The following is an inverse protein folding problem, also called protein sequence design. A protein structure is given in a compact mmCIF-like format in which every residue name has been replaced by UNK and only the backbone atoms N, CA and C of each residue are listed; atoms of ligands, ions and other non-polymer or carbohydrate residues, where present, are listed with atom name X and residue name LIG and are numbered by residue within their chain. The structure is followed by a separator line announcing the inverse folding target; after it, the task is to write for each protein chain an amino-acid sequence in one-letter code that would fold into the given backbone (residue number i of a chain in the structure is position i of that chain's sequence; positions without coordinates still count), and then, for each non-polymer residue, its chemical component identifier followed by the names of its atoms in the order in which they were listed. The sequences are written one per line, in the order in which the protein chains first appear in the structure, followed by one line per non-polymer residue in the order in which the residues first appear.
data_IF_643557432973
#
_entry.id   IF_643557432973
#
_cell.length_a   1.000
_cell.length_b   1.000
_cell.length_c   1.000
_cell.angle_alpha   90.00
_cell.angle_beta   90.00
_cell.angle_gamma   90.00
#
_symmetry.space_group_name_H-M   'P 1'
#
loop_
_entity.id
_entity.type
_entity.pdbx_description
1 polymer ?
#
# COMPACT_ATOMS: atom_id res chain seq x y z
N UNK A 1 -17.48 5.33 4.27
CA UNK A 1 -16.51 4.29 3.87
C UNK A 1 -17.65 2.74 3.21
N UNK A 2 -17.81 2.79 2.38
CA UNK A 2 -18.97 1.36 2.04
C UNK A 2 -18.16 -0.06 2.38
N UNK A 3 -17.12 -0.42 2.67
CA UNK A 3 -16.38 -1.52 3.04
C UNK A 3 -16.53 -2.00 4.48
N UNK A 4 -16.45 -0.84 5.25
CA UNK A 4 -16.55 -0.32 6.61
C UNK A 4 -18.19 -0.75 7.40
N UNK A 5 -19.00 0.08 6.50
CA UNK A 5 -20.46 -0.23 6.56
C UNK A 5 -20.90 -2.03 6.56
N UNK A 6 -20.45 -2.45 5.43
CA UNK A 6 -20.81 -3.92 5.28
C UNK A 6 -19.93 -4.44 6.23
N UNK A 7 -18.94 -4.85 7.14
CA UNK A 7 -17.70 -5.16 7.88
C UNK A 7 -18.86 -4.86 9.01
N UNK A 8 -19.53 -3.84 9.60
CA UNK A 8 -20.07 -4.07 10.67
C UNK A 8 -21.56 -4.13 10.56
N UNK A 9 -22.33 -5.01 9.16
CA UNK A 9 -23.25 -5.74 8.77
C UNK A 9 -23.16 -7.40 8.66
N UNK A 10 -24.27 -7.87 8.74
CA UNK A 10 -24.02 -9.44 8.22
C UNK A 10 -23.61 -9.74 6.60
N UNK A 11 -23.53 -9.13 5.95
CA UNK A 11 -22.67 -8.81 4.26
C UNK A 11 -21.62 -9.20 4.10
N UNK A 12 -21.11 -8.58 5.26
CA UNK A 12 -19.06 -9.94 5.07
C UNK A 12 -18.68 -10.49 6.51
N UNK A 13 -20.20 -10.80 6.96
CA UNK A 13 -19.99 -11.79 8.24
C UNK A 13 -18.92 -12.52 8.36
N UNK A 14 -18.65 -13.36 6.87
CA UNK A 14 -17.90 -14.57 6.83
C UNK A 14 -16.20 -14.34 6.80
N UNK A 15 -16.35 -12.59 6.58
CA UNK A 15 -14.78 -12.24 6.36
C UNK A 15 -14.27 -12.19 8.06
N UNK A 16 -15.12 -11.66 8.76
CA UNK A 16 -14.83 -10.81 10.44
C UNK A 16 -14.93 -12.57 11.14
N UNK A 17 -15.52 -13.98 10.36
CA UNK A 17 -14.75 -14.54 11.18
C UNK A 17 -13.95 -15.28 10.70
N UNK A 18 -13.09 -14.66 9.64
CA UNK A 18 -11.98 -15.29 9.43
C UNK A 18 -10.15 -13.85 9.70
N UNK A 19 -10.94 -12.84 9.51
CA UNK A 19 -9.86 -11.59 9.74
C UNK A 19 -10.13 -10.63 10.64
N UNK A 20 -9.46 -10.15 11.09
CA UNK A 20 -9.49 -9.41 12.52
C UNK A 20 -9.09 -7.85 11.48
N UNK A 21 -9.58 -6.44 11.14
CA UNK A 21 -9.81 -5.98 10.12
C UNK A 21 -9.56 -4.23 11.68
N UNK A 22 -8.09 -4.07 11.61
CA UNK A 22 -7.33 -2.68 11.73
C UNK A 22 -7.91 -1.23 10.78
N UNK A 23 -9.14 -0.47 10.94
CA UNK A 23 -9.31 0.09 9.67
C UNK A 23 -8.54 1.81 10.94
N UNK A 24 -7.75 2.87 10.09
CA UNK A 24 -7.62 3.81 9.74
C UNK A 24 -8.62 4.52 8.73
N UNK A 25 -9.64 5.18 8.91
CA UNK A 25 -10.86 5.37 7.90
C UNK A 25 -10.12 6.72 7.08
N UNK A 26 -9.02 7.49 7.65
CA UNK A 26 -8.93 9.01 7.50
C UNK A 26 -7.60 8.99 8.54
N UNK A 27 -6.21 8.95 7.59
CA UNK A 27 -4.94 9.33 7.74
C UNK A 27 -4.59 10.47 8.18
N UNK A 28 -5.32 11.60 7.06
CA UNK A 28 -5.23 13.04 7.07
C UNK A 28 -6.21 13.96 7.06
N UNK A 29 -6.62 14.20 8.44
CA UNK A 29 -7.87 15.22 9.04
C UNK A 29 -8.26 16.22 8.14
N UNK A 30 -6.79 17.00 8.18
CA UNK A 30 -6.27 18.45 7.77
C UNK A 30 -6.93 18.31 6.12
N UNK A 31 -5.73 17.47 5.06
CA UNK A 31 -5.99 17.73 3.97
C UNK A 31 -6.98 17.10 3.50
N UNK A 32 -7.66 16.42 4.18
CA UNK A 32 -9.22 15.75 3.73
C UNK A 32 -10.27 17.52 4.09
N UNK A 33 -9.91 17.62 4.74
CA UNK A 33 -10.58 19.13 5.17
C UNK A 33 -10.82 20.53 4.33
N UNK A 34 -8.98 20.38 3.84
CA UNK A 34 -8.76 21.54 3.28
C UNK A 34 -8.68 21.14 1.48
N UNK A 35 -8.98 19.57 0.86
CA UNK A 35 -8.81 19.20 -0.14
C UNK A 35 -7.43 19.29 -0.70
N UNK A 36 -6.48 19.19 0.06
CA UNK A 36 -4.90 18.84 -0.38
C UNK A 36 -4.32 17.79 0.05
N UNK A 37 -3.24 17.68 -0.51
CA UNK A 37 -2.24 16.37 0.01
C UNK A 37 -1.45 16.27 0.92
N UNK A 38 -1.02 17.48 2.06
CA UNK A 38 0.06 17.41 2.71
C UNK A 38 -1.01 17.89 4.31
N UNK A 39 -0.43 17.49 5.32
CA UNK A 39 -0.72 17.89 7.07
C UNK A 39 -1.02 19.11 6.45
N UNK A 40 -1.50 19.83 7.75
CA UNK A 40 -1.00 21.02 8.19
C UNK A 40 0.39 21.95 8.40
N UNK A 41 1.46 20.76 8.48
CA UNK A 41 2.70 21.28 8.84
C UNK A 41 3.47 21.18 7.53
N UNK A 42 2.67 20.92 6.06
CA UNK A 42 3.11 21.05 4.73
C UNK A 42 3.94 19.70 4.89
N UNK A 43 3.56 18.68 5.85
CA UNK A 43 3.93 16.94 5.32
C UNK A 43 3.18 16.67 4.34
N UNK A 44 3.77 15.58 3.56
CA UNK A 44 3.47 14.77 2.69
C UNK A 44 3.56 12.82 3.55
N UNK A 45 2.53 12.95 4.34
CA UNK A 45 2.34 11.67 4.86
C UNK A 45 2.66 10.37 4.26
N UNK A 46 2.96 10.40 3.32
CA UNK A 46 3.06 9.18 2.36
C UNK A 46 4.81 9.13 2.22
N UNK A 47 5.25 10.28 2.78
CA UNK A 47 6.92 10.44 2.54
C UNK A 47 7.60 10.27 4.33
N UNK A 48 7.09 10.21 5.25
CA UNK A 48 7.41 10.34 6.42
C UNK A 48 7.60 9.26 7.64
N UNK A 49 7.46 7.75 6.93
CA UNK A 49 7.29 6.42 7.63
C UNK A 49 8.50 6.30 8.31
N UNK A 50 9.55 7.29 8.00
CA UNK A 50 11.39 6.80 8.57
C UNK A 50 11.18 7.52 9.54
N UNK A 51 10.86 8.94 9.08
CA UNK A 51 11.40 10.00 10.23
C UNK A 51 10.08 9.84 11.30
N UNK A 52 9.20 10.17 11.07
CA UNK A 52 7.77 10.07 11.40
C UNK A 52 7.60 11.24 12.39
N UNK A 53 7.99 12.79 11.01
CA UNK A 53 7.83 13.84 11.65
C UNK A 53 6.14 14.63 11.85
N UNK A 54 5.34 13.76 11.44
CA UNK A 54 3.30 14.36 11.09
C UNK A 54 3.50 13.04 12.15
N UNK A 55 2.01 13.78 12.77
CA UNK A 55 1.61 13.08 14.32
C UNK A 55 0.75 11.96 14.07
N UNK A 56 0.09 11.97 12.59
CA UNK A 56 -0.69 11.41 11.91
C UNK A 56 0.19 9.92 12.00
N UNK A 57 1.59 10.01 10.98
CA UNK A 57 1.88 8.59 10.74
C UNK A 57 2.80 8.23 11.59
N UNK A 58 2.74 8.64 12.99
CA UNK A 58 3.39 8.30 14.52
C UNK A 58 2.18 7.30 15.20
N UNK A 59 0.83 7.96 14.92
CA UNK A 59 -0.36 6.92 15.40
C UNK A 59 -0.46 5.60 14.21
N UNK A 60 -0.26 6.20 12.78
CA UNK A 60 -0.26 4.56 11.97
C UNK A 60 0.48 3.80 12.76
N UNK A 61 1.98 4.38 12.55
CA UNK A 61 3.03 3.64 13.28
C UNK A 61 3.07 2.78 14.64
N UNK A 62 2.34 3.70 15.56
CA UNK A 62 1.39 3.22 17.03
C UNK A 62 0.96 1.97 17.00
N UNK A 63 -0.33 2.31 16.17
CA UNK A 63 -1.45 1.09 15.83
C UNK A 63 -0.48 0.05 15.28
N UNK A 64 0.33 -0.05 14.06
CA UNK A 64 1.48 -0.86 13.25
C UNK A 64 2.08 -1.73 14.66
N UNK A 65 2.93 -1.27 14.96
CA UNK A 65 3.74 -1.75 16.25
C UNK A 65 2.70 -2.51 17.19
N UNK A 66 1.84 -2.05 17.61
CA UNK A 66 1.08 -2.51 18.87
C UNK A 66 0.29 -3.78 18.77
N UNK A 67 0.18 -3.65 17.20
CA UNK A 67 -0.78 -5.08 16.26
C UNK A 67 -0.29 -6.04 15.64
N UNK A 68 1.47 -5.54 15.05
CA UNK A 68 1.66 -6.26 14.56
C UNK A 68 0.94 -6.80 13.03
N UNK A 69 0.40 -6.57 12.37
CA UNK A 69 -0.71 -7.35 11.59
C UNK A 69 0.10 -8.07 10.28
N UNK A 70 -0.53 -9.27 10.02
CA UNK A 70 0.52 -9.75 8.75
C UNK A 70 0.06 -8.89 7.34
N UNK A 71 -0.91 -8.15 7.44
CA UNK A 71 -1.34 -7.50 6.20
C UNK A 71 -1.51 -5.54 5.95
N UNK A 72 -1.09 -5.27 5.33
CA UNK A 72 -1.57 -4.08 5.61
C UNK A 72 -1.85 -3.55 3.72
N UNK A 73 -2.66 -2.85 4.09
CA UNK A 73 -2.88 -1.79 3.06
C UNK A 73 -3.52 -0.27 2.66
N UNK A 74 -2.63 0.18 2.17
CA UNK A 74 -2.47 1.67 2.26
C UNK A 74 -3.45 2.33 0.77
N UNK A 75 -4.63 3.04 1.18
CA UNK A 75 -5.70 3.64 0.14
C UNK A 75 -5.69 4.47 -0.25
N UNK A 76 -5.40 5.04 -1.12
CA UNK A 76 -5.04 6.14 -2.23
C UNK A 76 -5.92 6.39 -3.40
N UNK A 77 -6.06 7.76 -4.04
CA UNK A 77 -6.62 7.92 -5.40
C UNK A 77 -5.52 8.77 -6.15
N UNK A 78 -6.03 8.22 -7.51
CA UNK A 78 -4.76 8.58 -8.56
C UNK A 78 -5.67 9.45 -9.40
N UNK A 79 -4.90 10.15 -10.70
CA UNK A 79 -5.36 10.85 -11.50
C UNK A 79 -6.58 9.93 -12.70
N UNK A 80 -7.16 10.51 -13.23
CA UNK A 80 -7.90 9.66 -14.13
C UNK A 80 -6.68 8.47 -15.28
N UNK A 81 -7.29 7.20 -15.06
CA UNK A 81 -6.74 5.73 -15.52
C UNK A 81 -7.26 5.13 -16.21
N UNK A 82 -7.04 4.13 -17.38
CA UNK A 82 -7.36 2.92 -17.65
C UNK A 82 -8.01 2.42 -16.75
N UNK A 83 -7.10 1.98 -15.53
CA UNK A 83 -6.91 1.06 -14.83
C UNK A 83 -7.73 1.52 -13.52
N UNK A 84 -8.56 1.40 -13.54
CA UNK A 84 -9.88 1.43 -12.38
C UNK A 84 -9.10 1.47 -10.68
N UNK A 85 -8.79 -0.21 -10.71
CA UNK A 85 -8.38 -0.27 -9.40
C UNK A 85 -6.49 -0.52 -10.07
N UNK A 86 -5.77 -0.15 -9.21
CA UNK A 86 -4.53 -0.26 -9.51
C UNK A 86 -3.77 -1.27 -8.02
N UNK A 87 -3.17 -1.72 -7.90
CA UNK A 87 -2.68 -2.34 -6.75
C UNK A 87 -1.39 -2.98 -6.61
N UNK A 88 -0.24 -2.23 -5.33
CA UNK A 88 0.96 -2.41 -5.51
C UNK A 88 1.82 -3.27 -4.35
N UNK A 89 2.11 -4.29 -4.29
CA UNK A 89 2.79 -5.34 -3.54
C UNK A 89 4.59 -4.45 -2.93
N UNK A 90 4.84 -4.62 -1.66
CA UNK A 90 6.31 -4.67 -1.72
C UNK A 90 6.99 -4.87 -3.04
N UNK A 91 8.19 -3.76 -2.69
CA UNK A 91 9.69 -3.44 -3.79
C UNK A 91 10.82 -3.22 -3.53
N UNK A 92 10.71 -2.73 -2.22
CA UNK A 92 11.82 -3.06 -1.59
C UNK A 92 12.96 -4.25 -1.67
N UNK A 93 14.36 -3.55 -1.85
CA UNK A 93 14.67 -5.46 -2.21
C UNK A 93 15.35 -5.60 -0.86
N UNK A 94 15.54 -5.30 0.77
CA UNK A 94 15.65 -5.62 1.71
C UNK A 94 14.73 -6.34 2.41
N UNK A 95 13.13 -6.36 2.07
CA UNK A 95 12.25 -7.04 2.00
C UNK A 95 12.01 -8.37 1.34
N UNK A 96 11.81 -9.57 1.98
CA UNK A 96 11.83 -11.27 1.51
C UNK A 96 10.99 -11.46 0.35
N UNK A 97 11.59 -12.18 -0.25
CA UNK A 97 11.10 -11.66 -1.87
C UNK A 97 9.71 -12.67 -1.92
N UNK A 98 9.91 -13.72 -1.22
CA UNK A 98 8.46 -14.50 -0.99
C UNK A 98 7.36 -13.80 -0.87
N UNK A 99 7.41 -12.64 0.29
CA UNK A 99 5.93 -11.93 0.34
C UNK A 99 5.60 -11.24 -1.44
N UNK A 100 6.39 -11.06 -2.10
CA UNK A 100 6.34 -10.59 -3.65
C UNK A 100 5.71 -11.61 -3.97
N UNK A 101 6.36 -12.67 -3.74
CA UNK A 101 5.50 -13.96 -4.85
C UNK A 101 4.44 -14.03 -4.24
N UNK A 102 4.41 -14.50 -3.15
CA UNK A 102 2.66 -14.44 -3.13
C UNK A 102 1.73 -13.39 -2.90
N UNK A 103 2.17 -12.77 -2.79
CA UNK A 103 1.52 -11.12 -3.54
C UNK A 103 1.20 -11.30 -4.76
N UNK A 104 1.74 -11.88 -5.82
CA UNK A 104 1.52 -12.02 -7.16
C UNK A 104 1.03 -12.84 -7.66
N UNK A 105 1.22 -13.63 -7.30
CA UNK A 105 1.03 -14.98 -7.70
C UNK A 105 -0.35 -15.93 -7.27
N UNK A 106 -0.60 -15.53 -6.14
CA UNK A 106 -2.18 -15.91 -5.69
C UNK A 106 -3.13 -14.33 -5.14
N UNK A 107 -2.61 -13.43 -4.49
CA UNK A 107 -3.48 -12.68 -4.01
C UNK A 107 -4.15 -11.74 -4.95
N UNK A 108 -2.81 -11.30 -5.85
CA UNK A 108 -3.32 -10.17 -6.86
C UNK A 108 -3.78 -10.89 -8.06
N UNK A 109 -3.46 -12.29 -8.51
CA UNK A 109 -4.22 -13.00 -9.31
C UNK A 109 -5.51 -13.29 -9.18
N UNK A 110 -5.96 -14.11 -7.84
CA UNK A 110 -7.47 -13.80 -7.29
C UNK A 110 -7.91 -12.47 -7.15
N UNK A 111 -7.82 -11.33 -7.04
CA UNK A 111 -8.36 -10.21 -7.08
C UNK A 111 -8.69 -9.67 -8.50
N UNK A 112 -7.78 -9.70 -9.54
CA UNK A 112 -7.90 -9.59 -10.50
C UNK A 112 -9.06 -10.31 -11.36
N UNK A 113 -9.26 -11.58 -11.48
CA UNK A 113 -9.95 -12.54 -11.27
C UNK A 113 -11.75 -12.16 -10.93
N UNK A 114 -11.26 -11.57 -10.09
CA UNK A 114 -13.23 -11.51 -9.12
C UNK A 114 -13.47 -9.71 -9.58
N UNK A 115 -12.43 -8.93 -10.52
CA UNK A 115 -12.60 -7.70 -10.75
C UNK A 115 -12.59 -7.51 -12.65
N UNK A 116 -12.10 -8.27 -13.28
CA UNK A 116 -12.75 -8.95 -14.39
C UNK A 116 -14.40 -9.47 -14.63
N UNK A 117 -14.84 -10.10 -13.34
CA UNK A 117 -15.93 -10.55 -13.74
C UNK A 117 -17.19 -9.41 -13.16
N UNK A 118 -16.80 -8.32 -12.78
CA UNK A 118 -17.12 -6.42 -12.71
C UNK A 118 -17.09 -6.16 -13.95
N UNK A 119 -15.99 -6.19 -14.64
CA UNK A 119 -15.96 -5.43 -15.89
C UNK A 119 -14.98 -4.49 -15.47
N UNK A 120 -14.47 -4.05 -14.26
CA UNK A 120 -13.28 -3.29 -13.61
C UNK A 120 -11.84 -3.48 -14.34
N UNK A 121 -11.65 -2.60 -15.07
CA UNK A 121 -10.08 -2.61 -15.64
C UNK A 121 -9.03 -2.26 -14.18
N UNK A 122 -7.71 -2.80 -13.71
CA UNK A 122 -7.38 -3.69 -13.33
C UNK A 122 -5.54 -3.60 -13.71
N UNK A 123 -4.85 -3.24 -12.78
CA UNK A 123 -3.04 -3.73 -13.36
C UNK A 123 -2.47 -3.72 -11.84
N UNK A 124 -1.30 -4.01 -11.40
CA UNK A 124 -0.49 -4.40 -10.58
C UNK A 124 -0.14 -2.50 -10.68
N UNK A 125 -0.13 -1.99 -9.23
CA UNK A 125 0.27 -0.50 -9.33
C UNK A 125 1.77 0.11 -10.17
N UNK A 126 1.74 0.94 -11.14
CA UNK A 126 2.70 1.53 -11.81
C UNK A 126 2.61 3.05 -11.64
N UNK A 127 4.08 3.68 -12.03
CA UNK A 127 4.29 4.71 -11.83
C UNK A 127 4.94 5.11 -13.41
N UNK A 128 4.43 6.72 -13.78
CA UNK A 128 4.77 6.87 -14.94
C UNK A 128 5.80 8.54 -14.36
N UNK A 129 6.80 8.19 -14.84
CA UNK A 129 7.95 9.36 -14.01
C UNK A 129 8.92 9.81 -15.12
N UNK A 130 9.88 10.88 -15.50
CA UNK A 130 10.75 11.56 -15.86
C UNK A 130 11.88 10.61 -15.55
N UNK A 131 12.86 9.94 -16.46
CA UNK A 131 14.11 9.56 -16.31
C UNK A 131 14.95 9.95 -15.43
N UNK A 132 15.76 9.38 -14.45
CA UNK A 132 16.80 9.76 -13.17
C UNK A 132 16.07 10.62 -12.56
N UNK A 133 14.66 10.74 -12.20
CA UNK A 133 14.49 11.57 -10.88
C UNK A 133 13.88 10.51 -9.97
N UNK A 134 14.03 10.81 -8.65
CA UNK A 134 13.09 10.14 -7.61
C UNK A 134 12.03 10.62 -7.22
N UNK A 135 10.89 10.60 -8.24
CA UNK A 135 9.49 11.25 -7.11
C UNK A 135 9.37 10.78 -5.59
N UNK A 136 9.61 9.86 -4.98
CA UNK A 136 9.54 9.48 -3.83
C UNK A 136 10.68 9.81 -3.26
N UNK A 137 11.66 10.70 -3.48
CA UNK A 137 12.63 11.42 -2.14
C UNK A 137 11.84 12.54 -1.59
N UNK A 138 10.43 13.46 -2.52
CA UNK A 138 9.96 14.48 -1.29
C UNK A 138 10.79 15.42 -1.99
N UNK A 139 11.64 15.55 -3.02
CA UNK A 139 12.37 16.78 -3.65
C UNK A 139 11.27 17.22 -4.46
N UNK A 140 11.01 18.49 -4.26
CA UNK A 140 10.49 19.34 -5.72
C UNK A 140 11.96 19.77 -6.72
N UNK A 141 11.23 19.10 -7.63
CA UNK A 141 11.48 19.28 -9.37
C UNK A 141 11.83 20.63 -9.84
N UNK A 142 12.23 21.51 -10.60
CA UNK A 142 11.90 22.42 -11.08
C UNK A 142 11.81 22.07 -12.71
N UNK A 143 10.74 22.54 -12.88
CA UNK A 143 10.14 22.28 -14.83
C UNK A 143 11.47 22.05 -15.33
N UNK A 144 12.42 23.14 -15.42
CA UNK A 144 13.17 23.08 -16.29
C UNK A 144 14.45 21.04 -16.07
N UNK A 145 14.37 20.76 -14.93
CA UNK A 145 14.96 19.99 -14.15
C UNK A 145 14.14 18.50 -14.85
N UNK A 146 13.07 18.05 -15.64
CA UNK A 146 12.54 17.49 -15.95
C UNK A 146 11.70 17.34 -17.17
N UNK A 147 12.01 18.79 -17.68
CA UNK A 147 12.05 19.05 -19.49
C UNK A 147 13.05 18.06 -20.25
N UNK A 148 13.07 17.32 -20.97
CA UNK A 148 13.91 16.62 -21.84
C UNK A 148 14.30 15.42 -21.74
N UNK A 149 13.27 14.76 -20.37
CA UNK A 149 13.67 13.72 -19.79
C UNK A 149 12.63 12.72 -20.63
N UNK A 150 13.51 10.99 -20.56
CA UNK A 150 12.57 9.96 -21.46
C UNK A 150 11.67 9.83 -20.18
N UNK A 151 10.42 9.55 -20.74
CA UNK A 151 9.50 8.81 -19.40
C UNK A 151 9.77 7.16 -19.56
N UNK A 152 9.79 6.83 -18.22
CA UNK A 152 10.14 5.60 -17.65
C UNK A 152 8.37 5.15 -16.89
N UNK A 153 8.09 4.11 -16.99
CA UNK A 153 7.34 3.09 -16.21
C UNK A 153 7.80 2.47 -15.58
N UNK A 154 7.31 2.26 -14.13
CA UNK A 154 7.94 0.90 -13.33
C UNK A 154 7.00 0.73 -12.61
N UNK A 155 7.27 -0.45 -11.45
CA UNK A 155 6.20 -0.88 -10.37
C UNK A 155 6.84 0.53 -9.47
N UNK A 156 5.87 0.39 -8.18
CA UNK A 156 6.19 1.59 -7.45
C UNK A 156 7.36 1.47 -6.52
N UNK A 157 8.17 2.79 -6.21
CA UNK A 157 9.14 3.11 -5.24
C UNK A 157 9.76 2.28 -4.52
N UNK A 158 10.93 1.93 -4.48
CA UNK A 158 11.46 1.02 -3.75
C UNK A 158 11.92 1.84 -2.33
N UNK A 159 11.69 2.65 -1.84
CA UNK A 159 11.60 3.51 -1.01
C UNK A 159 11.18 3.68 0.48
N UNK A 160 12.06 3.26 1.49
CA UNK A 160 11.11 2.68 2.53
C UNK A 160 10.28 3.95 3.51
N UNK A 161 10.33 5.30 2.83
CA UNK A 161 9.92 6.39 3.43
C UNK A 161 8.12 6.59 3.11
N UNK A 162 7.89 5.34 2.45
CA UNK A 162 6.36 4.90 1.93
C UNK A 162 5.72 4.34 2.50
N UNK A 163 4.28 4.42 3.02
CA UNK A 163 3.35 3.42 3.88
C UNK A 163 2.97 2.07 3.60
N UNK A 164 3.77 1.62 2.32
CA UNK A 164 3.59 -0.13 2.08
C UNK A 164 4.90 -0.21 2.08
N UNK A 165 6.19 -0.09 1.54
CA UNK A 165 7.94 -0.12 2.06
C UNK A 165 7.83 -0.30 3.57
N UNK A 166 7.59 0.80 4.00
CA UNK A 166 7.65 1.17 5.33
C UNK A 166 7.11 0.04 6.30
N UNK A 167 6.07 -0.66 6.20
CA UNK A 167 5.60 -1.60 6.88
C UNK A 167 5.88 -2.74 6.41
N UNK A 168 6.19 -3.02 5.36
CA UNK A 168 6.23 -4.35 4.50
C UNK A 168 8.22 -4.61 5.02
N UNK A 169 8.72 -3.80 5.56
CA UNK A 169 10.13 -4.05 6.35
C UNK A 169 10.32 -4.64 7.54
N UNK A 170 8.87 -4.91 8.24
CA UNK A 170 9.04 -5.73 9.46
C UNK A 170 8.48 -7.25 8.85
N UNK A 171 9.43 -7.69 7.76
CA UNK A 171 8.76 -8.93 7.12
C UNK A 171 6.73 -9.29 6.93
N UNK A 172 6.20 -7.70 6.40
CA UNK A 172 4.70 -7.74 6.28
C UNK A 172 3.92 -8.11 5.31
N UNK A 173 3.70 -8.12 4.53
CA UNK A 173 2.74 -8.36 3.54
C UNK A 173 1.85 -7.38 3.19
N UNK A 174 2.11 -5.75 2.60
CA UNK A 174 2.21 -4.69 2.32
C UNK A 174 1.69 -4.69 0.80
N UNK A 175 0.90 -3.28 1.16
CA UNK A 175 0.21 -3.21 -0.24
C UNK A 175 -0.51 -1.90 0.02
N UNK A 176 -0.47 -1.11 -1.68
CA UNK A 176 -1.02 -0.18 -1.98
C UNK A 176 -2.26 -0.44 -2.74
N UNK A 177 -3.07 0.15 -2.42
CA UNK A 177 -4.30 0.55 -3.55
C UNK A 177 -4.72 2.12 -4.35
N UNK A 178 -4.43 2.07 -5.58
CA UNK A 178 -4.41 3.38 -6.15
C UNK A 178 -5.68 3.00 -7.09
N UNK A 179 -7.20 4.14 -6.41
CA UNK A 179 -7.94 4.24 -7.74
C UNK A 179 -8.11 5.71 -8.29
N UNK A 180 -8.85 5.17 -9.46
CA UNK A 180 -8.31 6.02 -10.62
C UNK A 180 -9.52 7.29 -10.25
N UNK A 181 -9.38 8.28 -10.01
CA UNK A 181 -9.86 9.40 -10.15
C UNK A 181 -9.90 10.86 -10.32
N UNK A 182 -11.35 11.16 -11.08
CA UNK A 182 -11.49 13.01 -11.27
C UNK A 182 -11.17 13.79 -9.97
N UNK A 183 -11.66 13.28 -8.81
CA UNK A 183 -11.92 14.16 -8.05
C UNK A 183 -12.83 14.81 -7.86
N UNK A 184 -14.05 15.01 -8.80
CA UNK A 184 -15.36 15.24 -9.13
C UNK A 184 -16.12 14.47 -8.23
N UNK A 185 -17.33 15.40 -7.79
CA UNK A 185 -18.37 14.80 -7.31
C UNK A 185 -19.51 13.66 -8.18
N UNK A 186 -19.60 14.31 -9.79
CA UNK A 186 -20.20 13.46 -10.80
C UNK A 186 -19.89 11.96 -10.48
N UNK A 187 -18.54 11.54 -10.58
CA UNK A 187 -17.79 10.13 -10.46
C UNK A 187 -17.58 9.29 -9.19
N UNK A 188 -18.20 10.20 -8.25
CA UNK A 188 -17.62 9.52 -6.22
C UNK A 188 -18.55 8.49 -5.80
N UNK A 189 -19.78 8.14 -6.85
CA UNK A 189 -20.07 6.81 -6.43
C UNK A 189 -19.13 5.81 -7.33
N UNK A 190 -19.00 6.06 -8.62
CA UNK A 190 -17.94 5.14 -9.28
C UNK A 190 -16.64 5.07 -8.85
N UNK A 191 -15.94 6.03 -8.38
CA UNK A 191 -14.96 6.21 -7.36
C UNK A 191 -14.50 5.14 -6.27
N UNK A 192 -15.90 5.36 -5.65
CA UNK A 192 -16.30 4.60 -4.07
C UNK A 192 -16.82 2.77 -4.52
N UNK A 193 -17.18 2.85 -5.91
CA UNK A 193 -17.15 1.33 -6.07
C UNK A 193 -15.82 0.70 -6.43
N UNK A 194 -15.24 1.59 -7.21
CA UNK A 194 -13.43 1.17 -7.75
C UNK A 194 -12.86 0.56 -5.90
N UNK A 195 -12.57 1.26 -5.38
CA UNK A 195 -12.51 1.31 -3.82
C UNK A 195 -12.56 -0.07 -3.42
N UNK A 196 -14.33 0.05 -3.18
CA UNK A 196 -14.70 -0.94 -2.61
C UNK A 196 -14.56 -2.42 -2.70
N UNK A 197 -14.75 -2.66 -4.16
CA UNK A 197 -14.56 -3.49 -5.09
C UNK A 197 -12.96 -4.28 -4.94
N UNK A 198 -12.25 -3.49 -5.19
CA UNK A 198 -10.84 -3.38 -5.13
C UNK A 198 -10.26 -3.99 -3.28
N UNK A 199 -10.65 -3.43 -2.25
CA UNK A 199 -10.37 -3.79 -0.78
C UNK A 199 -11.00 -4.86 -0.60
N UNK A 200 -12.75 -5.04 -1.23
CA UNK A 200 -13.33 -6.29 -0.96
C UNK A 200 -12.73 -7.60 -1.30
N UNK A 201 -12.32 -7.50 -2.60
CA UNK A 201 -11.75 -8.80 -3.28
C UNK A 201 -10.46 -8.84 -2.72
N UNK A 202 -9.56 -8.23 -2.38
CA UNK A 202 -8.47 -7.95 -1.45
C UNK A 202 -8.38 -8.81 -0.22
N UNK A 203 -9.49 -8.47 0.57
CA UNK A 203 -10.19 -9.16 1.93
C UNK A 203 -10.29 -10.20 2.16
N UNK A 204 -11.40 -10.91 0.69
CA UNK A 204 -11.59 -12.17 0.48
C UNK A 204 -10.51 -13.01 0.57
N UNK A 205 -9.55 -12.54 -0.92
CA UNK A 205 -8.48 -13.55 -0.70
C UNK A 205 -7.27 -13.73 0.40
N UNK A 206 -7.05 -12.90 0.98
CA UNK A 206 -6.60 -12.74 2.61
C UNK A 206 -7.09 -14.00 3.72
N UNK A 207 -8.41 -13.96 3.74
CA UNK A 207 -9.49 -14.27 4.06
C UNK A 207 -9.35 -15.42 4.03
N UNK A 208 -8.77 -16.25 2.35
CA UNK A 208 -8.80 -17.42 1.97
C UNK A 208 -7.31 -18.32 2.17
N UNK A 209 -6.74 -17.25 2.36
CA UNK A 209 -4.95 -17.68 2.37
C UNK A 209 -4.69 -17.92 3.75
N UNK A 210 -5.62 -17.11 4.80
CA UNK A 210 -5.27 -16.84 6.64
C UNK A 210 -3.52 -17.61 6.94
N UNK A 211 -4.07 -19.30 6.68
CA UNK A 211 -2.91 -19.48 7.46
C UNK A 211 -1.69 -20.21 7.00
N UNK A 212 -1.32 -19.46 5.52
CA UNK A 212 -0.22 -19.51 4.81
C UNK A 212 0.18 -18.11 5.01
N UNK A 213 -0.56 -17.27 5.00
CA UNK A 213 -0.04 -15.91 4.99
C UNK A 213 0.45 -15.86 6.81
N UNK A 214 0.04 -16.53 7.53
CA UNK A 214 0.10 -16.12 9.16
C UNK A 214 1.30 -17.01 9.53
N UNK A 215 1.86 -17.89 8.60
CA UNK A 215 2.72 -19.33 8.67
C UNK A 215 3.52 -18.29 8.24
N UNK A 216 3.90 -17.79 7.49
CA UNK A 216 4.74 -17.18 6.51
C UNK A 216 5.71 -15.70 6.84
N UNK A 217 5.12 -14.80 7.67
CA UNK A 217 4.58 -13.50 7.89
C UNK A 217 5.73 -14.29 9.50
N UNK A 218 5.34 -15.19 10.08
CA UNK A 218 5.65 -15.54 11.44
C UNK A 218 7.18 -15.57 11.05
N UNK A 219 7.10 -16.94 10.20
CA UNK A 219 8.43 -17.55 9.87
C UNK A 219 9.87 -16.48 9.50
N UNK A 220 9.29 -15.41 8.83
CA UNK A 220 10.54 -14.37 8.38
C UNK A 220 10.58 -13.70 9.16
N UNK A 221 9.78 -13.49 10.35
CA UNK A 221 10.07 -12.34 11.25
C UNK A 221 10.67 -13.10 12.17
N UNK A 222 10.66 -14.45 13.00
CA UNK A 222 11.64 -14.90 13.31
C UNK A 222 12.74 -15.07 12.25
N UNK A 223 13.11 -15.83 11.67
CA UNK A 223 14.07 -15.68 10.86
C UNK A 223 15.03 -14.55 11.32
N UNK A 224 14.71 -13.25 10.55
CA UNK A 224 15.29 -12.31 10.90
C UNK A 224 15.52 -11.55 11.97
N UNK A 225 15.05 -11.87 13.19
CA UNK A 225 15.34 -11.90 14.39
C UNK A 225 16.53 -12.78 15.18
N UNK A 226 16.15 -13.96 14.28
CA UNK A 226 17.76 -14.84 14.61
C UNK A 226 18.86 -14.51 13.44
N UNK A 227 18.46 -13.73 12.45
CA UNK A 227 19.66 -13.48 11.76
C UNK A 227 20.54 -11.89 12.11
N UNK A 228 19.26 -11.33 12.75
CA UNK A 228 19.80 -10.26 13.70
C UNK A 228 20.96 -10.22 15.26
N UNK A 229 20.29 -11.76 15.29
CA UNK A 229 21.15 -11.82 16.89
C UNK A 229 22.68 -11.69 16.72
N UNK A 230 23.31 -12.15 15.36
CA UNK A 230 24.69 -12.22 15.38
C UNK A 230 25.19 -11.75 13.95
N UNK A 231 26.19 -10.73 13.81
CA UNK A 231 26.29 -9.89 12.70
C UNK A 231 27.00 -11.10 11.82
N UNK A 232 26.77 -11.30 10.51
CA UNK A 232 27.17 -10.97 9.29
C UNK A 232 27.83 -10.53 8.10
N UNK A 233 28.58 -10.69 7.41
CA UNK A 233 29.01 -9.96 6.17
C UNK A 233 28.07 -10.82 5.27
N UNK A 234 27.93 -11.86 5.19
CA UNK A 234 26.18 -11.82 4.16
C UNK A 234 25.09 -11.47 4.29
N UNK A 235 24.88 -10.52 5.41
CA UNK A 235 23.54 -9.72 6.19
C UNK A 235 23.74 -8.66 5.34
N UNK A 236 23.78 -8.46 4.02
CA UNK A 236 23.44 -7.20 3.26
C UNK A 236 22.12 -6.28 3.40
N UNK A 237 22.61 -5.26 3.65
CA UNK A 237 21.28 -3.94 3.54
C UNK A 237 22.09 -3.23 2.77
N UNK A 238 20.62 -3.21 1.57
CA UNK A 238 21.12 -2.92 0.33
C UNK A 238 20.23 -0.95 0.90
N UNK A 239 21.10 -0.10 1.20
CA UNK A 239 21.61 1.27 1.11
C UNK A 239 20.74 1.82 -0.20
N UNK A 240 19.92 2.67 -0.50
CA UNK A 240 19.51 3.40 -1.90
C UNK A 240 19.89 4.91 -0.85
N UNK A 241 21.16 4.97 -1.37
CA UNK A 241 22.05 6.74 -1.12
C UNK A 241 21.16 7.72 -2.27
#
# INVERSE_FOLDING_TARGET
MWFIRDLATDKLESLVKKVNFLIIPQANPYGSFFDQRRNEQDLDLNRDHVKLEAPEVEAIHHVFRTWMPEVTMDVHEKGDDFYRVSIGCVSNVNIHQSLQELSRSKILAEVWKKLEKKRITHHEYLITQPMGIDSSAGVRYRQEDLERREMMKRYSTTDLNDGRNSLGIYETLSFIQEGASRRDLKTLKERTNYQYYGIRYFAESIAGHGEEIISLVNGLRKKLLVKANVFSEDDLVHLRM
#
